data_IF_590253778356
#
_entry.id   IF_590253778356
#
_cell.length_a   1.000
_cell.length_b   1.000
_cell.length_c   1.000
_cell.angle_alpha   90.00
_cell.angle_beta   90.00
_cell.angle_gamma   90.00
#
_symmetry.space_group_name_H-M   'P 1'
#
loop_
_entity.id
_entity.type
_entity.pdbx_description
1 polymer ?
#
# COMPACT_ATOMS: atom_id res chain seq x y z
N UNK A 1 -20.00 -3.99 13.55
CA UNK A 1 -19.15 -3.90 14.49
C UNK A 1 -17.58 -3.57 13.90
N UNK A 2 -17.54 -2.24 14.97
CA UNK A 2 -16.26 -1.85 14.99
C UNK A 2 -14.94 -2.96 15.31
N UNK A 3 -13.72 -3.17 14.86
CA UNK A 3 -12.95 -4.31 14.72
C UNK A 3 -12.81 -5.53 14.28
N UNK A 4 -13.91 -5.48 13.81
CA UNK A 4 -13.93 -6.64 13.26
C UNK A 4 -13.65 -7.33 11.93
N UNK A 5 -12.70 -6.45 11.06
CA UNK A 5 -11.91 -6.45 10.20
C UNK A 5 -10.86 -6.99 10.07
N UNK A 6 -9.86 -7.35 11.36
CA UNK A 6 -8.66 -7.65 11.25
C UNK A 6 -8.97 -9.65 11.35
N UNK A 7 -10.18 -9.84 12.22
CA UNK A 7 -10.72 -11.54 12.37
C UNK A 7 -10.65 -11.70 10.82
N UNK A 8 -11.76 -11.31 10.02
CA UNK A 8 -12.68 -11.47 8.68
C UNK A 8 -11.13 -11.72 7.22
N UNK A 9 -9.65 -11.07 8.17
CA UNK A 9 -9.08 -11.23 7.19
C UNK A 9 -7.56 -12.25 7.87
N UNK A 10 -7.86 -13.00 8.74
CA UNK A 10 -7.32 -14.08 9.38
C UNK A 10 -5.87 -13.46 10.37
N UNK A 11 -6.25 -11.78 10.82
CA UNK A 11 -4.92 -11.15 10.85
C UNK A 11 -5.30 -10.93 13.09
N UNK A 12 -4.41 -10.94 13.72
CA UNK A 12 -4.42 -9.77 15.21
C UNK A 12 -4.54 -8.44 14.29
N UNK A 13 -4.94 -8.00 15.68
CA UNK A 13 -4.97 -6.20 15.41
C UNK A 13 -3.67 -5.52 15.04
N UNK A 14 -2.58 -5.89 15.93
CA UNK A 14 -1.41 -5.33 15.81
C UNK A 14 -0.77 -6.03 14.11
N UNK A 15 -1.11 -7.08 13.53
CA UNK A 15 -0.54 -7.66 12.45
C UNK A 15 -0.83 -6.49 11.44
N UNK A 16 -2.76 -6.60 11.27
CA UNK A 16 -3.39 -5.76 10.46
C UNK A 16 -3.24 -4.59 10.54
N UNK A 17 -3.13 -3.54 12.14
CA UNK A 17 -2.26 -2.19 11.83
C UNK A 17 -0.74 -2.13 11.47
N UNK A 18 0.02 -2.99 11.90
CA UNK A 18 1.61 -3.12 11.25
C UNK A 18 1.55 -3.01 9.61
N UNK A 19 0.77 -3.76 9.02
CA UNK A 19 0.46 -3.93 7.55
C UNK A 19 -0.19 -2.91 7.14
N UNK A 20 -1.27 -2.46 7.47
CA UNK A 20 -1.81 -0.58 7.17
C UNK A 20 -0.88 0.40 6.71
N UNK A 21 -0.17 0.24 7.97
CA UNK A 21 0.98 1.55 8.20
C UNK A 21 2.14 1.06 7.34
N UNK A 22 2.64 -0.24 7.29
CA UNK A 22 3.58 -0.51 5.90
C UNK A 22 2.51 0.23 4.14
N UNK A 23 1.64 -0.08 3.99
CA UNK A 23 0.53 0.17 3.00
C UNK A 23 0.46 1.97 2.78
N UNK A 24 0.51 2.61 4.07
CA UNK A 24 0.41 4.03 3.59
C UNK A 24 2.05 4.48 3.40
N UNK A 25 2.78 3.91 3.93
CA UNK A 25 4.40 4.23 3.33
C UNK A 25 4.67 3.79 1.95
N UNK A 26 4.00 3.10 1.46
CA UNK A 26 3.87 2.93 -0.36
C UNK A 26 2.96 3.96 -0.57
N UNK A 27 2.03 4.19 -0.24
CA UNK A 27 0.88 5.12 -0.83
C UNK A 27 1.71 6.62 -0.46
N UNK A 28 1.94 6.85 0.60
CA UNK A 28 3.30 8.43 0.83
C UNK A 28 4.00 8.45 0.03
N UNK A 29 5.03 7.30 -0.40
CA UNK A 29 6.20 7.39 -1.58
C UNK A 29 5.50 7.64 -2.67
N UNK A 30 4.52 6.57 -3.29
CA UNK A 30 3.66 7.20 -4.49
C UNK A 30 3.19 8.32 -4.94
N UNK A 31 2.36 9.10 -3.72
CA UNK A 31 2.35 10.37 -3.97
C UNK A 31 3.23 11.30 -3.86
N UNK A 32 4.67 11.62 -3.12
CA UNK A 32 5.83 12.08 -3.51
C UNK A 32 6.18 12.10 -4.96
N UNK A 33 6.05 10.85 -5.54
CA UNK A 33 6.60 10.29 -6.62
C UNK A 33 6.21 10.86 -8.04
N UNK A 34 4.19 10.74 -7.94
CA UNK A 34 3.94 10.90 -8.81
C UNK A 34 3.57 12.44 -8.62
N UNK A 35 4.12 13.66 -7.63
CA UNK A 35 3.91 15.20 -7.54
C UNK A 35 5.00 15.11 -8.10
N UNK A 36 6.00 14.94 -8.32
CA UNK A 36 7.39 15.14 -8.93
C UNK A 36 7.22 14.88 -10.40
N UNK A 37 7.04 13.56 -10.94
CA UNK A 37 6.90 13.59 -12.05
C UNK A 37 5.94 14.05 -12.87
N UNK A 38 4.68 14.61 -12.02
CA UNK A 38 3.59 15.76 -12.65
C UNK A 38 3.95 17.43 -13.20
N UNK A 39 5.65 17.63 -12.55
CA UNK A 39 6.42 18.86 -12.73
C UNK A 39 7.65 18.15 -13.78
N UNK A 40 7.84 17.18 -13.63
CA UNK A 40 8.84 16.41 -14.53
C UNK A 40 9.11 15.48 -15.06
N UNK A 41 8.40 15.32 -15.80
CA UNK A 41 7.64 13.74 -16.42
C UNK A 41 8.95 12.82 -16.92
N UNK A 42 9.92 13.13 -17.04
CA UNK A 42 10.97 12.35 -17.62
C UNK A 42 11.72 11.66 -16.56
N UNK A 43 11.30 11.76 -14.89
CA UNK A 43 11.74 11.36 -14.12
C UNK A 43 10.62 9.93 -13.60
N UNK A 44 11.17 8.99 -13.28
CA UNK A 44 10.01 8.34 -11.96
C UNK A 44 8.58 7.69 -12.96
N UNK A 45 9.04 7.66 -14.36
CA UNK A 45 8.22 6.96 -15.38
C UNK A 45 7.45 5.94 -15.06
N UNK A 46 8.32 4.95 -14.80
CA UNK A 46 7.37 3.74 -13.96
C UNK A 46 7.32 3.60 -12.60
N UNK A 47 7.99 4.04 -12.03
CA UNK A 47 7.44 4.46 -11.07
C UNK A 47 6.12 4.28 -9.69
N UNK A 48 5.29 5.20 -10.43
CA UNK A 48 4.18 4.81 -10.24
C UNK A 48 3.48 3.15 -10.11
N UNK A 49 3.77 2.65 -11.81
CA UNK A 49 3.06 1.62 -11.94
C UNK A 49 3.78 0.32 -11.00
N UNK A 50 4.51 0.55 -10.92
CA UNK A 50 5.47 -0.53 -10.11
C UNK A 50 5.36 -0.58 -8.75
N UNK A 51 4.85 0.64 -7.87
CA UNK A 51 4.69 0.79 -6.34
C UNK A 51 2.87 0.24 -6.14
N UNK A 52 1.92 0.74 -7.62
CA UNK A 52 0.78 -0.36 -7.31
C UNK A 52 1.33 -1.51 -8.01
N UNK A 53 1.86 -2.41 -8.59
CA UNK A 53 2.26 -3.72 -8.05
C UNK A 53 2.50 -4.13 -7.07
N UNK A 54 3.15 -3.41 -6.58
CA UNK A 54 3.69 -3.90 -4.82
C UNK A 54 2.65 -3.89 -4.00
N UNK A 55 1.63 -2.53 -4.20
CA UNK A 55 0.53 -2.19 -2.88
C UNK A 55 0.12 -3.82 -3.41
N UNK A 56 -0.76 -3.95 -5.06
CA UNK A 56 -1.66 -5.16 -5.22
C UNK A 56 -0.76 -6.77 -4.82
N UNK A 57 0.38 -6.98 -4.56
CA UNK A 57 1.09 -8.11 -4.29
C UNK A 57 1.11 -8.28 -3.31
N UNK A 58 1.54 -6.87 -2.62
CA UNK A 58 1.10 -6.72 -0.36
C UNK A 58 -0.10 -7.46 -0.28
N UNK A 59 -1.74 -7.05 -0.65
CA UNK A 59 -2.78 -6.99 -0.10
C UNK A 59 -3.09 -8.52 -1.06
N UNK A 60 -2.35 -8.73 -1.71
CA UNK A 60 -3.03 -10.26 -2.25
C UNK A 60 -2.25 -11.18 -1.22
N UNK A 61 -1.05 -11.10 -0.95
CA UNK A 61 -0.53 -12.15 -0.49
C UNK A 61 -0.86 -12.04 1.59
N UNK A 62 -1.43 -10.88 2.27
CA UNK A 62 -1.58 -10.76 3.10
C UNK A 62 -2.55 -11.16 3.56
N UNK A 63 -2.59 -11.96 4.96
CA UNK A 63 -3.89 -12.70 5.51
C UNK A 63 -4.73 -13.50 4.72
N UNK A 64 -6.32 -13.85 4.99
CA UNK A 64 -7.48 -14.96 4.06
C UNK A 64 -8.22 -13.61 3.46
N UNK A 65 -8.58 -13.92 2.62
CA UNK A 65 -9.67 -13.67 2.01
C UNK A 65 -11.25 -14.63 1.80
#
# INVERSE_FOLDING_TARGET
MFFSHPSKVCMSYIQHCCFALKLSGFFLYGSLVSIIHAFIPDIFVDTPSYINNQIKHLINTSGCR
#
